data_IF_242709482502
#
_entry.id   IF_242709482502
#
_cell.length_a   1.000
_cell.length_b   1.000
_cell.length_c   1.000
_cell.angle_alpha   90.00
_cell.angle_beta   90.00
_cell.angle_gamma   90.00
#
_symmetry.space_group_name_H-M   'P 1'
#
loop_
_entity.id
_entity.type
_entity.pdbx_description
1 polymer ?
#
# COMPACT_ATOMS: atom_id res chain seq x y z
N UNK A 1 3.46 20.53 -15.70
CA UNK A 1 2.80 19.31 -16.54
C UNK A 1 1.85 18.83 -15.31
N UNK A 2 0.39 18.51 -15.18
CA UNK A 2 0.11 18.03 -14.11
C UNK A 2 -0.17 16.40 -14.65
N UNK A 3 1.18 15.39 -13.79
CA UNK A 3 1.36 14.08 -13.81
C UNK A 3 0.22 13.53 -14.05
N UNK A 4 -0.24 12.71 -14.84
CA UNK A 4 -1.69 12.06 -14.78
C UNK A 4 -1.49 10.65 -13.50
N UNK A 5 -1.75 11.20 -12.35
CA UNK A 5 -2.19 10.03 -11.57
C UNK A 5 -2.09 8.53 -11.85
N UNK A 6 -1.69 7.50 -12.18
CA UNK A 6 -2.31 6.24 -12.28
C UNK A 6 -2.52 5.59 -11.10
N UNK A 7 -3.58 5.23 -11.21
CA UNK A 7 -4.46 4.96 -10.11
C UNK A 7 -4.79 2.98 -10.46
N UNK A 8 -4.32 2.56 -9.63
CA UNK A 8 -4.12 1.21 -9.57
C UNK A 8 -5.50 0.79 -8.76
N UNK A 9 -5.86 -0.88 -9.15
CA UNK A 9 -6.62 -1.36 -8.51
C UNK A 9 -6.12 -2.22 -7.40
N UNK A 10 -7.20 -2.87 -6.81
CA UNK A 10 -6.41 -4.01 -5.64
C UNK A 10 -5.71 -5.07 -5.95
N UNK A 11 -6.20 -5.91 -7.16
CA UNK A 11 -5.38 -6.28 -8.10
C UNK A 11 -3.99 -6.02 -8.53
N UNK A 12 -3.85 -5.19 -8.89
CA UNK A 12 -3.02 -4.57 -9.96
C UNK A 12 -1.64 -4.22 -8.50
N UNK A 13 -2.41 -3.52 -7.70
CA UNK A 13 -1.30 -3.16 -6.02
C UNK A 13 -0.73 -4.25 -5.92
N UNK A 14 -1.21 -5.66 -5.30
CA UNK A 14 -0.85 -6.36 -4.74
C UNK A 14 0.16 -7.20 -5.82
N UNK A 15 -0.15 -7.68 -7.10
CA UNK A 15 0.84 -8.02 -8.28
C UNK A 15 2.05 -7.23 -7.96
N UNK A 16 2.02 -5.96 -7.76
CA UNK A 16 3.49 -4.79 -7.78
C UNK A 16 3.83 -5.41 -6.01
N UNK A 17 3.27 -5.96 -5.62
CA UNK A 17 3.88 -6.05 -4.06
C UNK A 17 4.27 -7.40 -3.61
N UNK A 18 4.15 -8.32 -4.76
CA UNK A 18 3.88 -9.67 -4.47
C UNK A 18 3.48 -10.52 -3.77
N UNK A 19 2.22 -9.64 -3.52
CA UNK A 19 0.80 -10.06 -2.26
C UNK A 19 -0.08 -10.96 -2.81
N UNK A 20 -0.81 -11.80 -2.03
CA UNK A 20 -2.35 -11.83 -2.74
C UNK A 20 -3.28 -10.70 -2.36
N UNK A 21 -3.99 -10.24 -3.05
CA UNK A 21 -5.22 -9.50 -3.01
C UNK A 21 -6.15 -9.39 -1.98
N UNK A 22 -6.33 -10.33 -1.49
CA UNK A 22 -6.74 -10.52 -0.22
C UNK A 22 -6.23 -10.15 0.76
N UNK A 23 -4.22 -10.16 1.08
CA UNK A 23 -3.67 -9.88 2.21
C UNK A 23 -3.44 -8.71 2.00
N UNK A 24 -3.50 -8.04 1.08
CA UNK A 24 -3.98 -6.34 0.39
C UNK A 24 -5.30 -5.68 1.45
N UNK A 25 -5.89 -6.65 1.22
CA UNK A 25 -7.52 -6.19 2.17
C UNK A 25 -7.42 -6.11 3.47
N UNK A 26 -6.88 -7.16 3.91
CA UNK A 26 -6.25 -7.37 5.17
C UNK A 26 -5.23 -6.12 6.26
N UNK A 27 -4.30 -5.89 5.36
CA UNK A 27 -3.69 -4.73 6.09
C UNK A 27 -4.10 -3.41 5.42
N UNK A 28 -5.20 -3.21 4.57
CA UNK A 28 -6.25 -2.12 4.94
C UNK A 28 -6.93 -1.84 6.30
N UNK A 29 -7.15 -2.92 6.50
CA UNK A 29 -7.76 -2.86 7.64
C UNK A 29 -7.14 -2.91 9.02
N UNK A 30 -5.83 -3.03 8.93
CA UNK A 30 -5.09 -3.61 10.03
C UNK A 30 -4.07 -1.83 10.07
N UNK A 31 -4.37 -0.67 9.35
CA UNK A 31 -3.61 -0.05 8.86
C UNK A 31 -2.32 0.10 8.58
N UNK A 32 -2.14 -1.09 7.60
CA UNK A 32 -0.65 -1.90 7.04
C UNK A 32 -0.96 -1.35 5.34
N UNK A 33 0.06 -1.43 4.68
CA UNK A 33 0.16 -1.19 3.29
C UNK A 33 0.30 0.03 3.04
N UNK A 34 0.51 0.27 1.52
CA UNK A 34 0.45 1.53 0.83
C UNK A 34 -0.69 2.43 1.20
N UNK A 35 -0.94 3.98 0.76
CA UNK A 35 -1.88 4.72 1.24
C UNK A 35 -3.19 4.58 0.33
N UNK A 36 -3.93 4.19 0.32
CA UNK A 36 -5.29 4.49 -0.61
C UNK A 36 -6.10 5.00 -0.57
N UNK A 37 -7.05 5.79 -1.71
CA UNK A 37 -7.92 6.49 -2.57
C UNK A 37 -9.39 5.58 -2.21
N UNK A 38 -10.55 6.15 -1.50
CA UNK A 38 -11.49 5.56 -1.00
C UNK A 38 -12.09 6.44 -2.29
N UNK A 39 -13.22 6.02 -3.03
CA UNK A 39 -13.54 6.84 -4.50
C UNK A 39 -15.06 7.29 -3.82
N UNK A 40 -15.19 7.03 -2.73
CA UNK A 40 -16.79 7.69 -2.38
C UNK A 40 -16.67 7.14 -0.73
N UNK A 41 -17.52 7.10 0.34
CA UNK A 41 -18.12 6.82 1.69
C UNK A 41 -19.23 5.97 1.54
N UNK A 42 -19.13 5.09 1.01
CA UNK A 42 -20.03 4.04 0.97
C UNK A 42 -19.19 2.39 1.02
N UNK A 43 -19.48 1.15 1.93
CA UNK A 43 -18.67 0.70 2.05
C UNK A 43 -18.13 -0.25 0.46
N UNK A 44 -18.76 -0.49 -0.70
CA UNK A 44 -18.64 -1.23 -1.87
C UNK A 44 -18.37 -0.04 -2.31
N UNK A 45 -17.79 1.17 -2.34
CA UNK A 45 -17.22 1.91 -2.87
C UNK A 45 -16.11 1.76 -3.77
N UNK A 46 -15.13 1.92 -4.66
CA UNK A 46 -13.83 1.33 -4.93
C UNK A 46 -12.48 1.83 -4.68
N UNK A 47 -11.88 1.34 -4.12
CA UNK A 47 -10.82 1.23 -3.60
C UNK A 47 -9.85 1.35 -4.63
N UNK A 48 -8.64 2.11 -4.84
CA UNK A 48 -7.80 2.49 -5.90
C UNK A 48 -6.84 2.91 -5.31
N UNK A 49 -5.40 2.68 -5.72
CA UNK A 49 -3.80 3.19 -5.10
C UNK A 49 -3.17 3.66 -6.06
N UNK A 50 -2.91 5.38 -5.61
CA UNK A 50 -1.68 5.83 -6.52
C UNK A 50 -0.58 5.09 -6.62
N UNK A 51 0.04 4.70 -7.88
CA UNK A 51 1.28 4.28 -8.17
C UNK A 51 2.18 4.71 -7.36
N UNK A 52 2.84 6.01 -7.69
CA UNK A 52 3.74 6.72 -6.83
C UNK A 52 3.65 6.65 -5.43
N UNK A 53 2.41 6.69 -4.95
CA UNK A 53 2.56 6.16 -3.44
C UNK A 53 2.71 4.69 -3.16
N UNK A 54 2.41 3.63 -3.69
CA UNK A 54 2.87 2.21 -3.95
C UNK A 54 3.86 2.00 -3.90
N UNK A 55 4.60 2.90 -4.95
CA UNK A 55 6.22 2.92 -5.10
C UNK A 55 7.10 3.60 -3.91
N UNK A 56 6.77 4.65 -3.33
CA UNK A 56 7.27 5.17 -2.17
C UNK A 56 6.82 4.21 -1.07
N UNK A 57 6.25 3.78 -0.47
CA UNK A 57 5.74 2.68 0.43
C UNK A 57 7.06 1.59 -0.24
N UNK A 58 6.99 0.92 -1.25
CA UNK A 58 8.28 0.19 -1.53
C UNK A 58 9.82 0.21 -0.79
N UNK A 59 9.81 2.01 -1.57
CA UNK A 59 11.13 2.85 -1.28
C UNK A 59 11.61 3.04 0.40
N UNK A 60 10.04 3.56 1.12
CA UNK A 60 10.62 3.03 2.68
C UNK A 60 11.21 1.99 2.99
N UNK A 61 10.39 1.09 2.65
CA UNK A 61 10.99 -0.46 2.75
C UNK A 61 11.94 -1.17 2.21
N UNK A 62 12.81 -0.42 1.68
CA UNK A 62 14.08 -1.19 1.05
C UNK A 62 15.08 -0.89 1.39
N UNK A 63 15.51 -1.73 2.28
CA UNK A 63 16.78 -1.77 3.01
C UNK A 63 17.94 -2.06 2.40
N UNK A 64 19.15 -1.44 2.50
CA UNK A 64 20.48 -1.56 1.93
C UNK A 64 21.34 -2.52 3.02
N UNK A 65 21.03 -2.93 4.18
CA UNK A 65 21.41 -3.56 5.10
C UNK A 65 20.79 -4.83 6.08
N UNK A 66 20.95 -5.86 5.83
CA UNK A 66 20.48 -6.45 7.34
C UNK A 66 20.07 -5.97 8.30
N UNK A 67 21.06 -5.09 9.06
CA UNK A 67 20.47 -4.15 10.22
C UNK A 67 19.65 -3.09 10.37
N UNK A 68 19.43 -2.55 8.80
CA UNK A 68 18.51 -1.82 8.56
C UNK A 68 17.02 -2.17 8.43
N UNK A 69 16.45 -3.50 8.83
CA UNK A 69 15.01 -3.76 8.58
C UNK A 69 14.52 -3.88 10.18
N UNK A 70 15.62 -3.95 11.05
CA UNK A 70 15.39 -4.00 12.51
C UNK A 70 14.51 -2.70 12.76
N UNK A 71 14.84 -1.22 12.42
CA UNK A 71 14.50 0.09 12.27
C UNK A 71 13.36 0.69 11.26
N UNK A 72 12.73 -0.44 10.24
CA UNK A 72 11.81 -0.38 9.42
C UNK A 72 10.54 -0.06 10.65
N UNK A 73 9.86 1.16 9.99
CA UNK A 73 8.50 1.69 10.89
C UNK A 73 7.83 1.03 11.32
N UNK A 74 7.57 0.29 12.78
CA UNK A 74 6.96 -0.77 13.03
C UNK A 74 5.26 -0.50 12.93
N UNK A 75 4.86 -1.31 11.85
CA UNK A 75 3.70 -0.88 11.67
C UNK A 75 2.52 -1.60 11.96
N UNK A 76 1.81 -0.37 13.13
CA UNK A 76 1.18 -0.46 14.43
C UNK A 76 0.01 -1.96 14.25
N UNK A 77 0.94 -2.91 15.22
CA UNK A 77 0.18 -4.05 15.49
C UNK A 77 -0.50 -3.60 16.60
N UNK A 78 -1.63 -3.09 16.82
CA UNK A 78 -2.71 -3.74 17.64
C UNK A 78 -4.75 -4.08 17.06
N UNK A 79 -4.06 -5.21 18.03
CA UNK A 79 -5.24 -5.86 18.22
C UNK A 79 -4.75 -6.57 18.75
#
# INVERSE_FOLDING_TARGET
MTAARKLLTNAETAELLGILPNTLEIWRGKGKGPRFLKMGPRKQDAIRYDEAEVMAWIQERTCSNTSQYMNLPQQAQHA
#
